data_IF_313797677705
#
_entry.id   IF_313797677705
#
_cell.length_a   1.000
_cell.length_b   1.000
_cell.length_c   1.000
_cell.angle_alpha   90.00
_cell.angle_beta   90.00
_cell.angle_gamma   90.00
#
_symmetry.space_group_name_H-M   'P 1'
#
loop_
_entity.id
_entity.type
_entity.pdbx_description
1 polymer ?
#
# COMPACT_ATOMS: atom_id res chain seq x y z
N UNK A 1 -18.29 0.95 10.09
CA UNK A 1 -16.23 1.14 10.15
C UNK A 1 -15.90 0.55 9.05
N UNK A 2 -15.03 1.47 8.67
CA UNK A 2 -14.39 0.98 7.46
C UNK A 2 -13.13 0.21 7.56
N UNK A 3 -12.25 -0.26 6.57
CA UNK A 3 -11.25 -1.27 7.05
C UNK A 3 -11.44 -2.99 7.36
N UNK A 4 -10.24 -3.62 7.21
CA UNK A 4 -9.76 -4.92 7.85
C UNK A 4 -10.99 -5.17 9.34
N UNK A 5 -11.38 -5.99 9.48
CA UNK A 5 -12.23 -6.16 10.94
C UNK A 5 -12.13 -8.12 11.28
N UNK A 6 -11.97 -8.07 12.60
CA UNK A 6 -11.50 -9.56 12.91
C UNK A 6 -13.08 -9.62 12.61
N UNK A 7 -12.94 -11.27 12.56
CA UNK A 7 -11.51 -12.44 12.47
C UNK A 7 -11.29 -12.15 10.88
N UNK A 8 -10.15 -11.74 10.82
CA UNK A 8 -9.24 -11.23 9.22
C UNK A 8 -9.60 -13.10 8.41
N UNK A 9 -10.31 -12.94 7.40
CA UNK A 9 -10.60 -13.90 6.28
C UNK A 9 -8.89 -14.83 6.31
N UNK A 10 -9.09 -16.09 6.00
CA UNK A 10 -8.01 -16.39 5.48
C UNK A 10 -7.38 -16.17 4.20
N UNK A 11 -8.06 -15.76 3.15
CA UNK A 11 -7.50 -15.42 1.66
C UNK A 11 -6.88 -14.04 2.13
N UNK A 12 -7.13 -13.23 2.66
CA UNK A 12 -6.59 -12.35 3.14
C UNK A 12 -5.54 -12.19 3.85
N UNK A 13 -5.92 -12.75 5.12
CA UNK A 13 -4.21 -13.11 5.84
C UNK A 13 -3.72 -13.83 5.32
N UNK A 14 -3.11 -14.82 4.65
CA UNK A 14 -2.34 -15.04 3.33
C UNK A 14 -1.65 -14.19 2.40
N UNK A 15 -2.62 -13.32 1.98
CA UNK A 15 -2.31 -11.74 0.82
C UNK A 15 -1.40 -10.91 1.34
N UNK A 16 -1.70 -10.57 2.86
CA UNK A 16 -1.35 -10.00 3.50
C UNK A 16 0.31 -9.99 4.13
N UNK A 17 -0.02 -11.15 4.53
CA UNK A 17 1.21 -12.00 5.03
C UNK A 17 2.46 -12.17 3.78
N UNK A 18 1.77 -12.34 2.45
CA UNK A 18 2.83 -12.23 1.47
C UNK A 18 3.42 -11.19 1.12
N UNK A 19 2.69 -10.14 1.39
CA UNK A 19 3.02 -8.64 0.67
C UNK A 19 4.37 -8.12 1.77
N UNK A 20 4.03 -8.94 3.45
CA UNK A 20 5.27 -8.73 4.61
C UNK A 20 6.35 -9.44 3.95
N UNK A 21 6.23 -10.68 3.65
CA UNK A 21 7.41 -11.46 3.18
C UNK A 21 8.23 -11.31 2.06
N UNK A 22 7.04 -10.77 0.85
CA UNK A 22 7.97 -10.03 -0.08
C UNK A 22 8.53 -8.59 -0.24
N UNK A 23 8.44 -7.76 1.21
CA UNK A 23 9.01 -6.70 1.07
C UNK A 23 9.92 -7.12 2.21
N UNK A 24 10.10 -8.15 3.24
CA UNK A 24 11.32 -8.51 3.87
C UNK A 24 12.47 -9.09 2.97
N UNK A 25 11.97 -9.04 1.91
CA UNK A 25 13.05 -10.28 0.72
C UNK A 25 13.62 -9.03 -0.13
N UNK A 26 12.87 -8.56 -0.77
CA UNK A 26 13.21 -7.12 -1.91
C UNK A 26 13.84 -6.08 -1.39
N UNK A 27 13.55 -5.83 0.41
CA UNK A 27 14.49 -4.37 0.72
C UNK A 27 14.84 -4.64 2.00
N UNK A 28 16.12 -4.84 1.60
CA UNK A 28 17.02 -4.90 3.00
C UNK A 28 17.57 -3.98 3.53
N UNK A 29 17.42 -2.96 3.21
CA UNK A 29 18.01 -0.94 3.87
C UNK A 29 17.15 -0.84 4.57
N UNK A 30 17.48 -0.13 6.11
CA UNK A 30 16.83 -0.02 7.07
C UNK A 30 15.80 1.30 6.53
N UNK A 31 16.50 2.49 5.64
CA UNK A 31 16.02 3.22 4.90
C UNK A 31 16.04 3.77 3.67
N UNK A 32 14.43 3.77 3.36
CA UNK A 32 14.60 3.42 2.10
C UNK A 32 12.90 4.37 1.97
N UNK A 33 12.87 4.96 0.59
CA UNK A 33 11.63 5.39 0.02
C UNK A 33 10.44 4.72 0.09
N UNK A 34 8.93 5.55 0.52
CA UNK A 34 7.64 4.88 0.65
C UNK A 34 7.64 4.13 -0.89
N UNK A 35 7.03 3.17 -0.95
CA UNK A 35 6.70 2.41 -2.51
C UNK A 35 5.08 1.53 -2.18
N UNK A 36 3.92 2.53 -3.25
CA UNK A 36 2.83 2.43 -3.43
C UNK A 36 2.53 0.96 -4.02
N UNK A 37 2.10 -0.12 -3.75
CA UNK A 37 1.32 -0.97 -4.69
C UNK A 37 0.22 -1.01 -4.87
N UNK A 38 -0.58 -1.81 -5.89
CA UNK A 38 -1.73 -2.01 -6.11
C UNK A 38 -1.94 -3.21 -6.71
N UNK A 39 -2.52 -4.26 -6.40
CA UNK A 39 -3.08 -5.58 -6.77
C UNK A 39 -2.71 -6.80 -6.00
N UNK A 40 -2.25 -7.67 -6.39
CA UNK A 40 -2.15 -8.96 -5.68
C UNK A 40 -0.58 -9.17 -5.27
N UNK A 41 -0.25 -9.19 -4.01
CA UNK A 41 0.79 -9.66 -3.09
C UNK A 41 1.70 -11.00 -4.13
N UNK A 42 2.75 -10.95 -4.23
CA UNK A 42 3.43 -11.95 -5.35
C UNK A 42 2.70 -12.21 -6.08
N UNK A 43 1.83 -11.41 -6.63
CA UNK A 43 1.50 -11.47 -8.30
C UNK A 43 1.25 -10.19 -8.84
N UNK A 44 0.48 -10.30 -9.93
CA UNK A 44 0.37 -9.63 -10.93
C UNK A 44 0.33 -7.68 -10.04
N UNK A 45 0.94 -6.93 -9.76
CA UNK A 45 0.80 -5.52 -9.40
C UNK A 45 1.43 -4.44 -9.79
N UNK A 46 0.87 -3.01 -9.82
CA UNK A 46 1.36 -1.72 -9.94
C UNK A 46 1.96 -1.58 -8.93
N UNK A 47 3.10 -0.37 -9.56
CA UNK A 47 3.96 0.03 -8.55
C UNK A 47 4.50 1.27 -8.61
N UNK A 48 4.07 2.31 -7.45
CA UNK A 48 4.61 3.58 -7.80
C UNK A 48 5.73 4.19 -6.61
N UNK A 49 6.60 4.84 -7.27
CA UNK A 49 7.94 5.13 -6.43
C UNK A 49 8.19 6.71 -6.41
N UNK A 50 7.49 7.43 -5.22
CA UNK A 50 7.10 9.19 -5.01
C UNK A 50 8.42 9.80 -5.49
N UNK A 51 9.78 9.05 -4.55
CA UNK A 51 11.00 9.42 -5.06
C UNK A 51 11.98 8.86 -5.28
N UNK A 52 11.67 8.40 -6.71
CA UNK A 52 12.38 7.42 -7.50
C UNK A 52 12.94 8.79 -8.86
N UNK A 53 13.92 8.44 -8.64
CA UNK A 53 15.53 9.93 -9.31
C UNK A 53 14.70 9.65 -10.97
N UNK A 54 13.86 10.63 -10.95
CA UNK A 54 13.59 10.84 -12.34
C UNK A 54 14.34 11.62 -13.10
N UNK A 55 13.98 12.23 -14.58
CA UNK A 55 15.34 13.36 -15.23
C UNK A 55 15.00 14.61 -14.67
N UNK A 56 15.45 15.33 -14.32
CA UNK A 56 14.98 16.86 -13.51
C UNK A 56 14.00 16.83 -13.37
N UNK A 57 13.34 16.57 -11.72
CA UNK A 57 12.33 17.53 -11.38
C UNK A 57 13.37 18.64 -10.34
N UNK A 58 13.07 20.22 -10.92
CA UNK A 58 13.54 20.96 -9.91
C UNK A 58 13.50 20.71 -8.54
N UNK A 59 14.68 21.17 -7.66
CA UNK A 59 14.66 21.11 -5.98
C UNK A 59 13.00 21.66 -5.28
N UNK A 60 12.49 22.44 -6.38
CA UNK A 60 11.38 22.79 -5.89
C UNK A 60 9.83 22.04 -5.84
N UNK A 61 10.02 21.01 -6.92
CA UNK A 61 9.08 20.03 -7.28
C UNK A 61 9.60 18.93 -6.67
N UNK A 62 10.27 18.28 -5.97
CA UNK A 62 11.06 17.33 -5.44
C UNK A 62 10.11 16.88 -4.32
N UNK A 63 9.45 16.55 -4.26
CA UNK A 63 8.11 16.40 -2.75
C UNK A 63 6.78 16.67 -2.45
N UNK A 64 6.23 17.51 -3.51
CA UNK A 64 5.28 18.08 -3.80
C UNK A 64 4.45 17.41 -4.35
N UNK A 65 4.13 16.18 -4.02
CA UNK A 65 2.94 15.37 -4.65
C UNK A 65 1.50 15.87 -3.90
N UNK A 66 0.65 16.37 -4.25
CA UNK A 66 -0.25 17.05 -3.86
C UNK A 66 -1.53 16.02 -3.91
N UNK A 67 -2.51 16.27 -3.08
CA UNK A 67 -3.88 15.37 -3.16
C UNK A 67 -4.08 14.79 -4.27
N UNK A 68 -4.42 15.82 -5.65
CA UNK A 68 -5.00 15.66 -6.34
C UNK A 68 -3.84 15.00 -7.79
N UNK A 69 -2.75 14.72 -7.84
CA UNK A 69 -1.54 14.15 -8.36
C UNK A 69 -1.86 12.58 -7.86
N UNK A 70 -1.84 12.57 -6.38
CA UNK A 70 -1.99 10.81 -5.49
C UNK A 70 -2.72 10.34 -6.06
N UNK A 71 -4.05 11.05 -6.28
CA UNK A 71 -5.45 10.65 -6.56
C UNK A 71 -5.76 9.93 -8.03
N UNK A 72 -4.71 10.70 -8.52
CA UNK A 72 -4.81 10.34 -10.51
C UNK A 72 -3.64 9.36 -10.26
N UNK A 73 -2.60 9.19 -9.45
CA UNK A 73 -1.76 7.91 -9.26
C UNK A 73 -2.51 6.65 -8.86
N UNK A 74 -2.59 6.80 -8.38
CA UNK A 74 -4.14 5.47 -7.70
C UNK A 74 -5.33 4.95 -8.82
N UNK A 75 -5.84 6.30 -9.23
CA UNK A 75 -6.76 5.81 -10.17
C UNK A 75 -5.98 5.35 -11.38
N UNK A 76 -4.78 5.60 -11.81
CA UNK A 76 -4.22 4.79 -13.08
C UNK A 76 -3.39 3.61 -12.52
N UNK A 77 -2.97 2.90 -11.47
CA UNK A 77 -2.90 2.07 -10.66
C UNK A 77 -3.82 1.05 -10.70
N UNK A 78 -5.20 1.78 -10.49
CA UNK A 78 -6.36 0.44 -9.98
C UNK A 78 -6.85 -0.27 -12.10
N UNK A 79 -7.40 -1.35 -11.60
CA UNK A 79 -7.30 -2.42 -12.90
C UNK A 79 -8.87 -1.49 -13.62
N UNK A 80 -8.73 -1.38 -15.08
CA UNK A 80 -9.54 -0.70 -16.03
C UNK A 80 -11.17 -1.45 -16.05
N UNK A 81 -10.74 -2.65 -16.07
CA UNK A 81 -12.12 -3.77 -15.75
C UNK A 81 -13.04 -4.35 -14.46
N UNK A 82 -13.58 -3.93 -14.05
CA UNK A 82 -14.72 -4.88 -13.36
C UNK A 82 -14.07 -6.75 -13.43
N UNK A 83 -13.14 -6.77 -12.85
CA UNK A 83 -13.02 -8.11 -13.04
C UNK A 83 -14.24 -8.94 -12.05
N UNK A 84 -14.22 -10.45 -12.33
CA UNK A 84 -14.79 -11.06 -11.38
C UNK A 84 -13.79 -11.67 -10.13
N UNK A 85 -12.55 -11.29 -10.05
CA UNK A 85 -11.65 -11.52 -9.01
C UNK A 85 -11.81 -10.20 -7.71
N UNK A 86 -11.53 -10.41 -6.98
CA UNK A 86 -11.49 -10.07 -5.57
C UNK A 86 -11.05 -8.43 -6.13
N UNK A 87 -11.40 -7.20 -5.40
CA UNK A 87 -10.66 -6.15 -5.40
C UNK A 87 -9.40 -6.08 -4.75
N UNK A 88 -8.74 -4.77 -5.70
CA UNK A 88 -7.50 -5.30 -5.77
C UNK A 88 -6.81 -4.68 -4.28
N UNK A 89 -5.94 -5.51 -3.68
CA UNK A 89 -5.16 -4.82 -3.01
C UNK A 89 -4.59 -3.73 -2.60
N UNK A 90 -4.31 -2.49 -2.52
CA UNK A 90 -3.46 -1.33 -2.26
C UNK A 90 -2.79 -1.31 -0.87
N UNK A 91 -1.33 -1.42 -0.86
CA UNK A 91 -0.32 -1.42 0.39
C UNK A 91 0.82 -0.37 -0.12
N UNK A 92 1.22 0.22 1.40
CA UNK A 92 2.28 1.14 0.86
C UNK A 92 3.15 0.46 1.96
N UNK A 93 4.09 -0.03 1.29
CA UNK A 93 5.88 -0.18 1.94
C UNK A 93 6.51 0.77 2.59
N UNK A 94 7.32 0.71 3.57
CA UNK A 94 8.18 1.69 3.90
C UNK A 94 8.67 1.45 5.38
N UNK A 95 9.57 2.11 5.89
CA UNK A 95 9.94 2.03 7.25
C UNK A 95 9.28 2.68 8.01
N UNK A 96 10.34 2.18 9.11
CA UNK A 96 9.47 2.95 10.18
C UNK A 96 8.35 2.25 11.60
N UNK A 97 7.75 3.03 12.16
CA UNK A 97 6.98 2.05 12.89
C UNK A 97 5.31 2.03 12.31
N UNK A 98 4.08 0.87 12.63
CA UNK A 98 3.23 0.50 12.63
C UNK A 98 2.37 1.52 12.91
N UNK A 99 2.43 2.81 12.79
CA UNK A 99 1.31 3.70 13.33
C UNK A 99 1.62 4.62 12.18
N UNK A 100 0.42 5.99 12.34
CA UNK A 100 -0.43 6.34 11.94
C UNK A 100 0.79 7.96 11.02
N UNK A 101 1.77 7.81 9.92
CA UNK A 101 2.70 8.71 9.49
C UNK A 101 1.72 9.79 8.79
N UNK A 102 2.28 10.80 8.22
CA UNK A 102 2.00 12.37 7.00
C UNK A 102 1.68 11.36 5.62
N UNK A 103 2.70 10.18 5.36
CA UNK A 103 2.72 9.77 4.48
C UNK A 103 1.52 8.38 3.74
N UNK A 104 1.17 8.54 4.90
CA UNK A 104 -0.20 6.87 5.34
C UNK A 104 -1.20 7.61 5.19
N UNK A 105 -1.71 8.89 5.92
CA UNK A 105 -2.65 9.53 5.63
C UNK A 105 -3.08 10.12 4.64
N UNK A 106 -1.80 11.13 3.47
CA UNK A 106 -1.99 11.34 2.43
C UNK A 106 -2.09 10.06 1.24
N UNK A 107 -1.55 9.25 1.52
CA UNK A 107 -2.02 7.64 0.31
C UNK A 107 -3.36 7.45 0.65
N UNK A 108 -3.68 7.42 1.91
CA UNK A 108 -5.03 7.08 2.35
C UNK A 108 -6.66 7.39 1.71
N UNK A 109 -6.39 9.00 1.64
CA UNK A 109 -7.10 9.89 1.23
C UNK A 109 -7.15 9.97 -0.25
N UNK A 110 -6.18 9.60 -0.89
CA UNK A 110 -6.32 9.71 -2.21
C UNK A 110 -7.00 8.34 -3.12
N UNK A 111 -6.12 7.05 -2.07
CA UNK A 111 -6.73 6.06 -2.09
C UNK A 111 -8.22 6.09 -2.34
N UNK A 112 -9.04 6.82 -1.29
CA UNK A 112 -10.39 6.37 -0.85
C UNK A 112 -11.41 7.20 -1.97
N UNK A 113 -10.33 8.53 -2.75
CA UNK A 113 -11.17 9.22 -3.63
C UNK A 113 -10.84 8.54 -4.82
N UNK A 114 -10.42 7.68 -5.41
CA UNK A 114 -9.84 6.95 -6.47
C UNK A 114 -10.95 5.95 -6.42
N UNK A 115 -10.65 5.17 -5.20
CA UNK A 115 -11.70 3.90 -5.50
C UNK A 115 -12.98 4.42 -5.34
N UNK A 116 -13.64 5.53 -4.85
CA UNK A 116 -14.94 5.91 -4.43
C UNK A 116 -15.08 6.12 -6.27
N UNK A 117 -14.76 7.19 -6.81
CA UNK A 117 -14.65 7.24 -8.34
C UNK A 117 -14.94 6.45 -9.50
N UNK A 118 -14.05 5.31 -8.90
CA UNK A 118 -13.92 3.90 -9.53
C UNK A 118 -14.92 2.66 -9.12
N UNK A 119 -15.60 2.96 -8.24
CA UNK A 119 -17.19 2.14 -7.28
C UNK A 119 -16.65 1.23 -6.71
N UNK A 120 -15.26 1.25 -6.64
CA UNK A 120 -14.10 0.07 -5.72
C UNK A 120 -14.29 -0.11 -4.35
N UNK A 121 -14.47 -1.16 -3.78
CA UNK A 121 -14.22 -1.43 -2.53
C UNK A 121 -12.28 -0.92 -2.08
N UNK A 122 -12.00 -0.59 -0.68
CA UNK A 122 -10.89 -0.05 -0.37
C UNK A 122 -10.44 -1.20 0.47
N UNK A 123 -9.14 -1.77 0.31
CA UNK A 123 -8.55 -2.77 1.30
C UNK A 123 -7.14 -1.70 0.99
N UNK A 124 -6.97 -0.73 2.41
CA UNK A 124 -5.31 -0.42 2.19
C UNK A 124 -4.46 -0.60 3.57
N UNK A 125 -3.27 -1.37 3.67
CA UNK A 125 -2.48 -1.52 4.75
C UNK A 125 -1.18 -0.48 4.77
N UNK A 126 -0.77 -0.55 5.25
CA UNK A 126 0.55 -0.54 5.63
C UNK A 126 1.91 -1.29 6.14
N UNK A 127 2.80 -1.72 5.18
CA UNK A 127 3.75 -2.68 5.58
C UNK A 127 5.10 -2.40 5.73
N UNK A 128 5.41 -2.81 6.53
CA UNK A 128 6.80 -2.73 7.23
C UNK A 128 7.20 -4.10 7.67
N UNK A 129 9.19 -4.08 7.75
CA UNK A 129 9.54 -5.09 8.04
C UNK A 129 9.00 -6.38 9.26
N UNK A 130 8.21 -5.47 10.06
CA UNK A 130 7.68 -6.47 10.94
C UNK A 130 6.01 -6.80 10.99
N UNK A 131 5.25 -6.06 10.07
CA UNK A 131 3.61 -6.55 10.09
C UNK A 131 3.57 -5.67 8.98
N UNK A 132 1.87 -5.83 9.35
CA UNK A 132 0.92 -5.03 8.59
C UNK A 132 -0.17 -4.42 9.54
N UNK A 133 -0.86 -3.39 9.24
CA UNK A 133 -1.71 -2.06 9.90
C UNK A 133 -2.14 -1.92 9.01
N UNK A 134 -3.69 -1.56 9.43
CA UNK A 134 -4.76 -0.69 8.40
C UNK A 134 -4.84 0.06 9.07
N UNK A 135 -4.63 1.24 8.89
CA UNK A 135 -5.16 2.53 9.61
C UNK A 135 -6.51 2.94 10.00
N UNK A 136 -7.55 2.34 8.90
CA UNK A 136 -9.03 2.76 9.44
C UNK A 136 -9.14 2.03 10.34
N UNK A 137 -8.86 0.52 10.44
CA UNK A 137 -9.68 0.34 11.29
C UNK A 137 -8.71 -0.61 12.64
N UNK A 138 -7.16 -0.06 12.44
CA UNK A 138 -6.55 -0.39 13.31
C UNK A 138 -5.95 -1.71 13.48
N UNK A 139 -6.29 -2.69 12.54
CA UNK A 139 -6.11 -4.02 12.36
C UNK A 139 -5.04 -4.03 12.17
N UNK A 140 -4.07 -5.23 13.04
CA UNK A 140 -2.39 -5.29 12.34
C UNK A 140 -2.17 -6.69 12.77
N UNK A 141 -1.30 -7.25 11.77
CA UNK A 141 -0.60 -8.23 12.59
C UNK A 141 0.99 -8.18 12.30
N UNK A 142 1.81 -8.70 13.16
CA UNK A 142 3.23 -8.68 13.25
C UNK A 142 3.84 -9.75 13.26
N UNK A 143 5.26 -10.04 13.22
CA UNK A 143 6.06 -11.05 12.90
C UNK A 143 7.18 -11.01 13.53
N UNK A 144 7.59 -12.06 14.41
CA UNK A 144 9.13 -11.48 15.19
C UNK A 144 10.40 -12.15 13.55
N UNK A 145 10.11 -13.41 13.37
CA UNK A 145 10.95 -13.99 11.92
C UNK A 145 9.62 -14.42 11.19
N UNK A 146 9.64 -14.04 9.93
CA UNK A 146 8.95 -14.00 9.09
C UNK A 146 9.69 -15.26 8.11
N UNK A 147 8.81 -16.36 7.64
CA UNK A 147 10.17 -17.39 6.90
C UNK A 147 9.46 -17.48 5.46
N UNK A 148 10.12 -17.79 4.89
CA UNK A 148 8.94 -18.29 3.28
C UNK A 148 8.31 -19.84 3.91
N UNK A 149 7.29 -20.07 4.00
CA UNK A 149 7.18 -21.44 3.69
C UNK A 149 6.69 -21.93 1.82
#
# INVERSE_FOLDING_TARGET
MEGIREPVSAPLHQALRRAVLEHVVSERRRVFAPLLHVGTPGGPQALFAPDAPGPRRDAHDAGRLDHALRTDVVAAMLPRRPSASPAPLVWLTRPGELCLQDVDAAWLAAARAATAEADLPLTLVVVTRRGWWDPRSGTTRTWRRLRAR
#
